data_IF_459277549263
#
_entry.id   IF_459277549263
#
_cell.length_a   1.000
_cell.length_b   1.000
_cell.length_c   1.000
_cell.angle_alpha   90.00
_cell.angle_beta   90.00
_cell.angle_gamma   90.00
#
_symmetry.space_group_name_H-M   'P 1'
#
loop_
_entity.id
_entity.type
_entity.pdbx_description
1 polymer ?
#
# COMPACT_ATOMS: atom_id res chain seq x y z
N UNK A 1 5.22 -19.17 -60.39
CA UNK A 1 4.53 -19.36 -59.06
C UNK A 1 4.97 -19.00 -57.81
N UNK A 2 3.75 -17.90 -57.48
CA UNK A 2 3.55 -17.63 -56.23
C UNK A 2 4.76 -16.51 -55.18
N UNK A 3 4.18 -15.72 -54.49
CA UNK A 3 4.78 -14.13 -54.74
C UNK A 3 5.57 -13.87 -53.80
N UNK A 4 6.12 -12.10 -53.86
CA UNK A 4 6.77 -11.18 -53.02
C UNK A 4 5.40 -10.64 -52.13
N UNK A 5 5.73 -9.96 -50.57
CA UNK A 5 5.25 -8.95 -49.76
C UNK A 5 5.82 -8.04 -49.74
N UNK A 6 5.25 -7.33 -51.02
CA UNK A 6 5.66 -5.22 -50.31
C UNK A 6 5.23 -5.06 -48.94
N UNK A 7 6.17 -4.90 -48.09
CA UNK A 7 6.03 -4.08 -47.25
C UNK A 7 6.59 -2.53 -46.86
N UNK A 8 5.57 -1.68 -46.73
CA UNK A 8 5.38 -0.50 -47.39
C UNK A 8 6.20 0.81 -45.99
N UNK A 9 7.07 1.72 -46.15
CA UNK A 9 7.52 2.74 -45.60
C UNK A 9 6.72 3.25 -44.69
N UNK A 10 6.86 3.38 -43.30
CA UNK A 10 6.02 4.86 -42.80
C UNK A 10 6.86 5.09 -41.69
N UNK A 11 7.93 5.91 -41.74
CA UNK A 11 8.21 6.62 -40.85
C UNK A 11 7.77 7.61 -40.68
N UNK A 12 7.55 8.40 -39.64
CA UNK A 12 7.16 9.08 -38.92
C UNK A 12 8.31 9.54 -37.12
N UNK A 13 8.94 10.44 -37.03
CA UNK A 13 9.02 11.21 -36.06
C UNK A 13 9.18 10.74 -34.82
N UNK A 14 10.26 10.91 -33.72
CA UNK A 14 10.21 11.26 -32.17
C UNK A 14 9.53 12.12 -31.60
N UNK A 15 8.70 11.55 -30.68
CA UNK A 15 8.35 12.51 -29.20
C UNK A 15 9.16 11.94 -28.39
N UNK A 16 10.00 12.61 -27.70
CA UNK A 16 10.64 12.87 -26.40
C UNK A 16 9.84 12.49 -25.60
N UNK A 17 9.03 11.85 -24.85
CA UNK A 17 8.09 12.18 -23.41
C UNK A 17 9.28 11.68 -22.77
N UNK A 18 9.81 12.63 -21.78
CA UNK A 18 10.57 12.10 -20.17
C UNK A 18 10.02 10.80 -19.59
N UNK A 19 10.71 9.68 -19.69
CA UNK A 19 10.99 8.47 -18.67
C UNK A 19 11.96 9.07 -17.43
N UNK A 20 11.04 9.86 -16.98
CA UNK A 20 11.68 10.23 -15.55
C UNK A 20 11.26 8.98 -14.83
N UNK A 21 12.23 7.78 -15.11
CA UNK A 21 12.60 6.55 -14.18
C UNK A 21 13.00 6.95 -13.12
N UNK A 22 12.15 7.37 -11.97
CA UNK A 22 12.75 7.99 -10.87
C UNK A 22 13.71 6.46 -10.45
N UNK A 23 14.78 6.84 -10.29
CA UNK A 23 15.09 5.79 -9.40
C UNK A 23 14.73 5.26 -8.13
N UNK A 24 13.89 4.23 -8.45
CA UNK A 24 12.83 3.71 -6.82
C UNK A 24 14.25 3.20 -6.41
N UNK A 25 15.04 3.74 -5.29
CA UNK A 25 16.16 3.42 -4.61
C UNK A 25 15.74 2.20 -3.83
N UNK A 26 16.31 1.06 -4.38
CA UNK A 26 16.78 -0.68 -3.75
C UNK A 26 15.26 -0.61 -2.69
N UNK A 27 14.46 -0.58 -3.43
CA UNK A 27 13.02 -1.56 -2.51
C UNK A 27 13.35 -2.98 -1.67
N UNK A 28 13.85 -2.39 -0.51
CA UNK A 28 14.28 -3.49 0.61
C UNK A 28 13.47 -4.35 0.51
N UNK A 29 14.26 -5.70 -0.18
CA UNK A 29 13.75 -6.94 -0.77
C UNK A 29 12.75 -7.90 -0.18
N UNK A 30 13.79 -7.79 1.62
CA UNK A 30 12.85 -8.45 2.85
C UNK A 30 11.66 -7.28 3.53
N UNK A 31 11.94 -6.57 3.49
CA UNK A 31 10.66 -5.03 3.78
C UNK A 31 9.58 -5.25 2.53
N UNK A 32 9.88 -5.58 1.51
CA UNK A 32 8.45 -6.00 0.05
C UNK A 32 8.30 -7.74 0.64
N UNK A 33 8.93 -8.36 0.99
CA UNK A 33 8.24 -10.04 1.69
C UNK A 33 8.18 -10.13 2.87
N UNK A 34 8.05 -9.08 3.87
CA UNK A 34 7.38 -9.22 4.66
C UNK A 34 5.91 -8.53 4.60
N UNK A 35 5.40 -7.10 3.72
CA UNK A 35 4.70 -6.42 3.28
C UNK A 35 3.85 -7.92 2.41
N UNK A 36 4.06 -8.58 1.71
CA UNK A 36 3.71 -9.52 0.81
C UNK A 36 3.03 -10.53 1.90
N UNK A 37 3.86 -10.93 3.11
CA UNK A 37 2.87 -12.11 3.97
C UNK A 37 2.01 -11.04 4.70
N UNK A 38 2.28 -9.92 4.54
CA UNK A 38 1.22 -9.16 5.82
C UNK A 38 0.35 -9.22 4.78
N UNK A 39 -0.22 -8.78 3.91
CA UNK A 39 -1.31 -8.24 2.87
C UNK A 39 -1.72 -9.83 2.23
N UNK A 40 -1.28 -10.96 2.93
CA UNK A 40 -1.93 -12.32 2.55
C UNK A 40 -2.85 -12.47 3.64
N UNK A 41 -2.42 -12.01 5.15
CA UNK A 41 -3.18 -11.94 5.96
C UNK A 41 -4.73 -11.06 5.67
N UNK A 42 -4.56 -9.83 5.61
CA UNK A 42 -5.13 -9.04 5.25
C UNK A 42 -6.37 -9.22 4.42
N UNK A 43 -5.85 -10.23 3.01
CA UNK A 43 -6.28 -10.52 2.28
C UNK A 43 -7.33 -11.62 2.59
N UNK A 44 -7.35 -12.66 3.66
CA UNK A 44 -8.11 -13.51 4.23
C UNK A 44 -8.92 -12.99 5.49
N UNK A 45 -8.01 -11.92 6.31
CA UNK A 45 -9.57 -11.28 6.66
C UNK A 45 -10.60 -10.70 6.39
N UNK A 46 -10.35 -9.68 4.96
CA UNK A 46 -11.16 -9.52 4.05
C UNK A 46 -12.20 -10.31 3.59
N UNK A 47 -12.26 -11.26 3.48
CA UNK A 47 -12.71 -12.81 2.84
C UNK A 47 -13.75 -13.37 4.03
N UNK A 48 -12.96 -13.52 5.21
CA UNK A 48 -13.77 -13.59 6.40
C UNK A 48 -14.44 -12.94 7.10
N UNK A 49 -14.08 -11.51 7.12
CA UNK A 49 -15.60 -10.58 7.19
C UNK A 49 -16.39 -10.26 6.08
N UNK A 50 -16.29 -10.52 5.00
CA UNK A 50 -17.15 -11.11 3.91
C UNK A 50 -18.04 -11.86 4.03
N UNK A 51 -17.52 -12.99 4.41
CA UNK A 51 -18.32 -14.53 5.36
C UNK A 51 -19.12 -13.70 5.74
N UNK A 52 -19.06 -12.93 7.27
CA UNK A 52 -19.30 -12.90 8.62
C UNK A 52 -20.39 -11.68 7.97
N UNK A 53 -20.23 -11.06 6.88
CA UNK A 53 -21.41 -9.80 6.51
C UNK A 53 -22.75 -10.83 6.22
N UNK A 54 -22.42 -12.21 5.69
CA UNK A 54 -23.11 -13.02 3.99
C UNK A 54 -23.92 -13.84 5.39
N UNK A 55 -23.39 -13.72 6.60
CA UNK A 55 -23.73 -15.09 7.46
C UNK A 55 -25.27 -15.25 7.92
N UNK A 56 -26.28 -15.80 7.60
CA UNK A 56 -27.29 -16.19 8.54
C UNK A 56 -27.62 -16.27 9.85
N UNK A 57 -26.59 -16.92 10.67
CA UNK A 57 -26.49 -17.25 11.32
C UNK A 57 -25.72 -16.51 12.50
N UNK A 58 -26.04 -16.47 13.23
CA UNK A 58 -25.19 -14.87 14.29
C UNK A 58 -23.92 -15.82 14.61
N UNK A 59 -23.96 -17.03 15.42
CA UNK A 59 -22.84 -17.51 15.73
C UNK A 59 -21.74 -17.28 14.71
N UNK A 60 -22.17 -17.86 13.37
CA UNK A 60 -20.69 -18.01 11.95
C UNK A 60 -20.46 -16.47 11.92
N UNK A 61 -21.19 -15.40 11.76
CA UNK A 61 -20.91 -14.53 11.59
C UNK A 61 -19.82 -13.77 12.82
N UNK A 62 -20.27 -14.28 14.11
CA UNK A 62 -19.19 -13.61 14.91
C UNK A 62 -17.84 -14.54 14.95
N UNK A 63 -18.16 -15.56 15.01
CA UNK A 63 -16.41 -16.88 14.73
C UNK A 63 -15.77 -16.10 13.44
N UNK A 64 -16.76 -16.11 12.27
CA UNK A 64 -16.09 -15.41 11.36
C UNK A 64 -15.43 -13.90 11.54
N UNK A 65 -16.08 -12.90 11.85
CA UNK A 65 -15.74 -11.71 12.08
C UNK A 65 -14.24 -11.91 12.99
N UNK A 66 -14.15 -12.79 14.20
CA UNK A 66 -13.26 -13.06 15.05
C UNK A 66 -11.96 -13.92 14.34
N UNK A 67 -12.31 -14.68 13.76
CA UNK A 67 -10.75 -15.18 12.81
C UNK A 67 -10.63 -14.06 11.89
N UNK A 68 -11.77 -13.55 11.11
CA UNK A 68 -10.67 -12.06 10.53
C UNK A 68 -9.74 -10.66 10.96
N UNK A 69 -10.62 -10.77 12.52
CA UNK A 69 -9.24 -10.03 13.52
C UNK A 69 -8.20 -11.17 13.68
N UNK A 70 -8.19 -12.05 14.04
CA UNK A 70 -6.79 -12.51 13.72
C UNK A 70 -5.97 -12.71 12.70
N UNK A 71 -6.51 -12.79 11.84
CA UNK A 71 -5.57 -12.73 10.12
C UNK A 71 -4.76 -10.88 10.51
N UNK A 72 -6.06 -10.34 11.05
CA UNK A 72 -5.37 -8.65 11.07
C UNK A 72 -4.24 -8.70 12.31
N UNK A 73 -4.04 -9.87 12.95
CA UNK A 73 -3.65 -9.75 14.62
C UNK A 73 -1.63 -9.82 13.94
N UNK A 74 -1.87 -11.00 13.31
CA UNK A 74 -0.57 -12.12 12.41
C UNK A 74 -0.26 -10.81 11.20
N UNK A 75 -1.30 -10.00 10.47
CA UNK A 75 -0.39 -8.87 9.93
C UNK A 75 0.57 -8.25 10.74
N UNK A 76 0.07 -7.88 11.67
CA UNK A 76 0.91 -6.74 12.33
C UNK A 76 2.45 -6.45 12.79
N UNK A 77 3.10 -7.76 13.11
CA UNK A 77 4.57 -7.82 13.37
C UNK A 77 5.08 -7.75 12.07
N UNK A 78 4.38 -8.44 11.11
CA UNK A 78 5.15 -8.57 9.67
C UNK A 78 5.36 -7.01 9.11
N UNK A 79 4.17 -6.46 9.12
CA UNK A 79 4.29 -4.33 8.85
C UNK A 79 4.82 -3.57 9.62
N UNK A 80 4.80 -3.66 11.04
CA UNK A 80 6.09 -2.90 12.16
C UNK A 80 7.72 -3.56 11.80
N UNK A 81 7.93 -4.53 11.22
CA UNK A 81 8.99 -5.02 11.29
C UNK A 81 9.43 -4.66 9.41
N UNK A 82 8.46 -4.51 8.88
CA UNK A 82 8.73 -3.69 7.30
C UNK A 82 9.19 -2.28 7.38
N UNK A 83 8.43 -1.91 8.26
CA UNK A 83 8.30 -0.32 8.65
C UNK A 83 9.31 0.01 9.33
N UNK A 84 9.95 -0.84 10.13
CA UNK A 84 11.46 -0.86 10.69
C UNK A 84 12.55 -0.67 9.81
N UNK A 85 12.40 -1.62 8.77
CA UNK A 85 13.04 -1.97 7.57
C UNK A 85 12.54 -0.66 6.15
N UNK A 86 11.79 -0.07 5.98
CA UNK A 86 11.21 0.90 5.02
C UNK A 86 10.03 1.69 6.15
N UNK A 87 10.46 2.74 5.82
CA UNK A 87 9.36 3.56 6.46
C UNK A 87 8.61 3.94 5.78
N UNK A 88 8.22 4.01 4.67
CA UNK A 88 7.34 3.90 3.57
C UNK A 88 5.98 3.07 3.74
N UNK A 89 5.95 2.01 4.50
CA UNK A 89 5.66 1.00 5.32
C UNK A 89 4.68 1.77 6.43
N UNK A 90 5.28 2.56 7.13
CA UNK A 90 4.72 3.11 8.55
C UNK A 90 3.11 3.06 8.16
N UNK A 91 2.59 3.45 7.47
CA UNK A 91 1.55 4.12 7.33
C UNK A 91 0.05 2.55 7.15
N UNK A 92 0.99 1.55 6.55
CA UNK A 92 0.65 0.20 6.42
C UNK A 92 0.41 -0.63 8.04
N UNK A 93 1.50 0.00 8.78
CA UNK A 93 1.58 -0.56 9.96
C UNK A 93 0.73 0.00 11.42
N UNK A 94 0.39 1.60 11.12
CA UNK A 94 -0.58 2.43 11.36
C UNK A 94 -1.73 1.53 11.57
N UNK A 95 -2.38 2.22 9.76
CA UNK A 95 -3.26 1.11 9.96
C UNK A 95 -3.64 -0.31 10.11
N UNK A 96 -2.99 -0.90 10.57
CA UNK A 96 -3.34 -2.55 11.09
C UNK A 96 -3.50 -2.31 12.14
N UNK A 97 -2.38 -1.72 13.16
CA UNK A 97 -2.65 -1.14 14.78
C UNK A 97 -3.96 -0.56 14.85
N UNK A 98 -4.64 0.31 14.40
CA UNK A 98 -6.11 0.28 14.70
C UNK A 98 -6.89 -0.66 14.08
N UNK A 99 -6.98 -1.51 14.09
CA UNK A 99 -7.73 -2.98 14.00
C UNK A 99 -8.22 -3.46 15.11
N UNK A 100 -7.34 -2.87 16.12
CA UNK A 100 -7.62 -3.22 17.55
C UNK A 100 -8.92 -2.37 18.59
N UNK A 101 -8.80 -0.88 17.54
CA UNK A 101 -9.87 0.10 18.10
C UNK A 101 -10.72 0.23 17.13
N UNK A 102 -11.12 0.11 16.12
CA UNK A 102 -11.70 0.59 14.70
C UNK A 102 -12.10 -0.68 13.91
N UNK A 103 -13.32 -1.08 14.28
CA UNK A 103 -14.42 -1.85 13.30
C UNK A 103 -13.95 -1.72 12.07
N UNK A 104 -13.48 -3.72 11.46
CA UNK A 104 -12.77 -3.70 10.30
C UNK A 104 -13.58 -3.27 8.97
N UNK A 105 -14.74 -3.00 9.38
CA UNK A 105 -15.67 -2.13 8.44
C UNK A 105 -15.18 -0.97 7.43
N UNK A 106 -14.85 -0.10 8.45
CA UNK A 106 -13.87 0.94 7.97
C UNK A 106 -12.42 1.11 7.85
N UNK A 107 -11.57 0.03 7.99
CA UNK A 107 -10.59 -0.08 7.41
C UNK A 107 -10.27 -1.19 6.38
N UNK A 108 -11.60 -2.07 5.78
CA UNK A 108 -11.42 -2.43 4.21
C UNK A 108 -11.29 -1.68 3.37
N UNK A 109 -11.19 -0.60 2.62
CA UNK A 109 -11.01 0.16 1.77
C UNK A 109 -10.05 0.60 1.99
N UNK A 110 -9.43 1.38 3.51
CA UNK A 110 -7.61 1.29 3.52
C UNK A 110 -7.02 0.53 3.03
N UNK A 111 -7.03 -1.20 3.81
CA UNK A 111 -6.59 -2.20 3.78
C UNK A 111 -6.44 -2.96 2.17
N UNK A 112 -7.63 -2.74 1.35
CA UNK A 112 -7.75 -2.78 0.37
C UNK A 112 -6.81 -2.37 -0.80
N UNK A 113 -6.68 -1.17 -0.75
CA UNK A 113 -5.94 0.20 -1.40
C UNK A 113 -4.32 -0.10 -1.03
N UNK A 114 -3.86 -0.43 -0.02
CA UNK A 114 -2.63 -0.40 0.59
C UNK A 114 -1.86 -1.83 0.10
N UNK A 115 -2.91 -2.92 0.32
CA UNK A 115 -2.62 -4.46 -0.81
C UNK A 115 -1.87 -4.43 -2.02
N UNK A 116 -3.15 -3.47 -2.82
CA UNK A 116 -3.32 -3.36 -4.30
C UNK A 116 -1.96 -2.40 -4.63
N UNK A 117 -1.47 -1.67 -4.30
CA UNK A 117 -0.18 -0.94 -4.56
C UNK A 117 0.72 -1.98 -4.43
N UNK A 118 1.25 -2.70 -3.87
CA UNK A 118 2.41 -3.98 -3.25
C UNK A 118 2.20 -5.33 -4.29
N UNK A 119 0.54 -5.47 -4.90
CA UNK A 119 0.43 -6.54 -5.77
C UNK A 119 0.91 -6.38 -7.34
N UNK A 120 0.78 -4.93 -7.41
CA UNK A 120 1.03 -4.38 -8.86
C UNK A 120 2.88 -3.85 -9.09
N UNK A 121 3.54 -4.17 -8.01
CA UNK A 121 4.60 -4.29 -8.16
C UNK A 121 5.44 -3.05 -7.76
N UNK A 122 4.72 -1.63 -7.67
CA UNK A 122 4.51 -0.47 -7.27
C UNK A 122 4.33 -0.84 -5.48
N UNK A 123 5.76 -0.33 -4.64
CA UNK A 123 5.80 -1.00 -3.58
C UNK A 123 5.67 0.40 -2.61
N UNK A 124 4.67 1.28 -3.16
CA UNK A 124 4.37 2.29 -2.33
C UNK A 124 2.84 2.12 -1.86
N UNK A 125 2.60 2.27 -0.79
CA UNK A 125 1.26 2.34 -0.04
C UNK A 125 0.70 3.85 -0.87
N UNK A 126 -0.37 4.17 -1.48
CA UNK A 126 -0.39 5.19 -1.61
C UNK A 126 -1.54 6.02 -0.68
N UNK A 127 -0.37 6.52 0.32
CA UNK A 127 -0.83 7.55 0.92
C UNK A 127 -0.73 9.16 0.31
N UNK A 128 -1.38 9.36 0.10
CA UNK A 128 -2.12 10.83 -0.64
C UNK A 128 -1.11 11.74 0.84
N UNK A 129 0.24 11.83 0.78
CA UNK A 129 0.97 12.57 0.68
C UNK A 129 1.17 13.62 -0.12
N UNK A 130 0.09 14.41 0.13
CA UNK A 130 0.34 16.15 0.13
C UNK A 130 2.23 15.72 1.23
N UNK A 131 2.63 16.14 0.49
CA UNK A 131 4.16 17.22 0.50
C UNK A 131 3.96 18.10 0.81
N UNK A 132 3.58 18.35 2.46
CA UNK A 132 4.09 18.87 3.55
C UNK A 132 5.86 19.01 3.48
N UNK A 133 6.15 19.44 2.40
CA UNK A 133 7.64 19.96 2.93
C UNK A 133 7.69 21.33 3.86
N UNK A 134 8.43 20.70 5.07
CA UNK A 134 8.40 21.12 6.28
C UNK A 134 8.59 22.98 5.87
N UNK A 135 7.73 24.05 6.08
CA UNK A 135 8.05 25.53 5.28
C UNK A 135 9.45 26.06 6.06
N UNK A 136 10.36 26.17 5.50
CA UNK A 136 11.29 26.77 6.69
C UNK A 136 11.12 28.08 7.39
N UNK A 137 11.23 27.53 8.74
CA UNK A 137 10.64 28.25 9.47
C UNK A 137 10.96 29.71 9.33
N UNK A 138 10.29 30.92 9.09
CA UNK A 138 10.82 32.54 9.02
C UNK A 138 12.10 32.40 10.39
N UNK A 139 12.88 32.70 10.23
CA UNK A 139 13.99 32.91 11.35
C UNK A 139 13.52 34.33 11.40
N UNK A 140 12.43 35.08 12.55
CA UNK A 140 12.26 36.10 12.54
C UNK A 140 13.50 36.98 13.24
N UNK A 141 14.44 37.81 13.57
CA UNK A 141 15.60 37.97 13.98
C UNK A 141 14.69 38.75 14.91
N UNK A 142 15.53 38.17 16.53
CA UNK A 142 15.62 38.63 17.88
C UNK A 142 15.83 40.12 17.73
N UNK A 143 15.01 41.26 18.19
CA UNK A 143 15.82 42.77 18.22
C UNK A 143 16.43 43.07 19.08
N UNK A 144 17.98 43.15 18.81
CA UNK A 144 18.79 43.61 20.41
C UNK A 144 18.60 44.83 20.70
N UNK A 145 18.35 44.92 22.10
CA UNK A 145 18.53 46.07 22.80
C UNK A 145 17.24 46.55 23.91
N UNK A 146 17.34 46.22 24.75
CA UNK A 146 17.48 47.50 25.57
C UNK A 146 17.96 47.41 26.99
#
# INVERSE_FOLDING_TARGET
MSPAPVRRVAGVTAVSLLAAVGIEGCANSNALGLIRQACTHVQRSLVLYGESTAATSPATAQSDSAAALEQLREAMPLAATAAGENAQWDAFSVTLSESSRVPESDLVRALQAQCADVSSGGGQPTTSTTSTTPAPVPTNPEPVGR
#
